data_IF_682274883219
#
_entry.id   IF_682274883219
#
_cell.length_a   1.000
_cell.length_b   1.000
_cell.length_c   1.000
_cell.angle_alpha   90.00
_cell.angle_beta   90.00
_cell.angle_gamma   90.00
#
_symmetry.space_group_name_H-M   'P 1'
#
loop_
_entity.id
_entity.type
_entity.pdbx_description
1 polymer ?
#
# COMPACT_ATOMS: atom_id res chain seq x y z
N UNK A 1 -5.06 8.72 -15.83
CA UNK A 1 -4.07 8.73 -16.50
C UNK A 1 -3.25 10.18 -15.99
N UNK A 2 -3.01 11.20 -15.95
CA UNK A 2 -2.40 12.87 -15.69
C UNK A 2 -1.41 11.98 -13.79
N UNK A 3 -1.89 11.04 -13.60
CA UNK A 3 -0.88 10.54 -12.76
C UNK A 3 -0.23 9.29 -13.57
N UNK A 4 0.46 9.31 -13.96
CA UNK A 4 1.41 8.83 -15.15
C UNK A 4 2.26 9.21 -15.65
N UNK A 5 2.34 10.36 -16.39
CA UNK A 5 3.21 11.01 -17.36
C UNK A 5 3.63 11.73 -16.07
N UNK A 6 3.51 12.48 -14.88
CA UNK A 6 4.86 13.05 -14.45
C UNK A 6 5.28 12.22 -13.57
N UNK A 7 5.54 10.81 -13.35
CA UNK A 7 6.00 9.57 -12.56
C UNK A 7 7.03 9.23 -13.79
N UNK A 8 6.82 9.55 -15.18
CA UNK A 8 7.81 8.80 -15.95
C UNK A 8 8.30 9.92 -16.70
N UNK A 9 7.92 11.23 -16.27
CA UNK A 9 9.20 12.35 -16.50
C UNK A 9 9.92 12.59 -15.43
N UNK A 10 9.89 12.27 -14.16
CA UNK A 10 10.75 12.40 -13.28
C UNK A 10 11.84 11.07 -13.33
N UNK A 11 11.49 10.43 -14.06
CA UNK A 11 12.47 9.01 -14.41
C UNK A 11 13.28 9.28 -15.74
N UNK A 12 12.78 9.93 -16.44
CA UNK A 12 13.22 10.26 -17.50
C UNK A 12 14.23 11.91 -17.27
N UNK A 13 13.99 12.17 -16.37
CA UNK A 13 14.71 13.66 -15.53
C UNK A 13 16.20 13.18 -14.54
N UNK A 14 15.94 11.73 -14.15
CA UNK A 14 16.90 11.27 -13.40
C UNK A 14 18.07 10.46 -14.13
N UNK A 15 17.21 10.14 -15.16
CA UNK A 15 18.38 9.22 -16.14
C UNK A 15 18.82 10.54 -17.04
N UNK A 16 18.72 11.88 -17.18
CA UNK A 16 19.49 12.90 -18.15
C UNK A 16 20.45 13.42 -17.14
N UNK A 17 20.30 13.65 -15.46
CA UNK A 17 20.71 14.45 -14.64
C UNK A 17 21.76 13.61 -14.46
N UNK A 18 22.00 12.11 -14.20
CA UNK A 18 23.01 10.84 -14.17
C UNK A 18 23.99 10.74 -15.18
N UNK A 19 23.62 11.04 -16.58
CA UNK A 19 24.61 11.51 -17.87
C UNK A 19 25.14 13.15 -17.38
N UNK A 20 24.37 13.74 -16.91
CA UNK A 20 25.32 15.09 -16.58
C UNK A 20 26.25 14.78 -15.20
N UNK A 21 26.18 13.72 -14.76
CA UNK A 21 27.30 13.52 -13.56
C UNK A 21 26.97 14.24 -12.60
N UNK A 22 25.11 14.94 -12.43
CA UNK A 22 24.67 15.17 -10.84
C UNK A 22 23.99 14.48 -10.21
N UNK A 23 24.66 13.50 -9.78
CA UNK A 23 24.45 12.14 -8.67
C UNK A 23 23.34 12.88 -7.49
N UNK A 24 23.29 14.17 -7.30
CA UNK A 24 22.61 14.32 -6.26
C UNK A 24 21.05 15.27 -6.83
N UNK A 25 21.26 15.36 -7.93
CA UNK A 25 19.74 15.75 -8.15
C UNK A 25 18.77 14.61 -8.80
N UNK A 26 20.23 13.27 -9.51
CA UNK A 26 19.44 12.43 -10.09
C UNK A 26 18.81 11.27 -8.84
N UNK A 27 19.93 11.08 -7.80
CA UNK A 27 18.83 10.59 -6.50
C UNK A 27 17.30 11.63 -5.71
N UNK A 28 17.48 12.61 -5.80
CA UNK A 28 15.77 13.52 -5.95
C UNK A 28 15.11 13.11 -7.16
N UNK A 29 15.47 13.22 -8.34
CA UNK A 29 14.63 12.63 -8.98
C UNK A 29 13.62 11.31 -8.95
N UNK A 30 14.50 10.16 -8.64
CA UNK A 30 14.37 9.03 -8.20
C UNK A 30 13.57 8.51 -6.98
N UNK A 31 13.94 9.41 -5.79
CA UNK A 31 12.91 9.71 -4.96
C UNK A 31 11.93 10.04 -5.10
N UNK A 32 11.76 11.22 -5.98
CA UNK A 32 10.32 11.94 -6.33
C UNK A 32 9.56 10.73 -6.98
N UNK A 33 9.92 9.78 -8.08
CA UNK A 33 9.53 9.13 -8.73
C UNK A 33 9.04 7.98 -8.12
N UNK A 34 9.52 7.33 -6.81
CA UNK A 34 9.12 6.55 -6.08
C UNK A 34 8.18 6.69 -5.31
N UNK A 35 8.12 8.21 -4.61
CA UNK A 35 7.42 8.80 -3.70
C UNK A 35 5.81 8.90 -4.86
N UNK A 36 6.03 9.21 -5.90
CA UNK A 36 4.77 9.32 -7.00
C UNK A 36 4.31 8.42 -7.22
N UNK A 37 4.99 6.85 -7.00
CA UNK A 37 4.57 5.28 -7.64
C UNK A 37 3.84 4.80 -6.31
N UNK A 38 4.20 6.02 -5.21
CA UNK A 38 3.71 4.97 -3.81
C UNK A 38 2.45 5.52 -3.74
N UNK A 39 1.98 7.23 -3.76
CA UNK A 39 0.70 7.80 -4.21
C UNK A 39 -0.43 7.27 -4.84
N UNK A 40 0.23 7.02 -6.45
CA UNK A 40 -0.46 6.11 -7.10
C UNK A 40 -1.37 5.33 -7.08
N UNK A 41 -0.60 4.35 -6.35
CA UNK A 41 -1.06 2.79 -5.62
C UNK A 41 -1.82 2.88 -4.50
N UNK A 42 -2.21 4.41 -3.76
CA UNK A 42 -2.34 4.32 -2.55
C UNK A 42 -4.24 4.26 -2.68
N UNK A 43 -4.84 2.76 -2.29
CA UNK A 43 -6.00 2.20 -2.72
C UNK A 43 -6.21 2.17 -0.39
N UNK A 44 -7.67 3.34 -0.69
CA UNK A 44 -7.97 3.50 0.70
C UNK A 44 -9.26 2.05 1.04
N UNK A 45 -9.30 1.82 1.77
CA UNK A 45 -10.68 0.99 2.22
C UNK A 45 -11.62 1.37 2.19
N UNK A 46 -12.74 2.71 1.78
CA UNK A 46 -13.45 3.23 0.95
C UNK A 46 -13.85 2.45 -0.29
N UNK A 47 -12.58 2.49 -1.20
CA UNK A 47 -12.64 2.31 -2.41
C UNK A 47 -12.82 1.21 -2.48
N UNK A 48 -13.25 -0.12 -1.93
CA UNK A 48 -13.47 -1.18 -1.63
C UNK A 48 -14.99 -1.39 -1.30
N UNK A 49 -15.81 -1.84 -2.67
CA UNK A 49 -17.31 -1.73 -2.69
C UNK A 49 -18.15 -3.29 -2.41
N UNK A 50 -19.08 -3.34 -1.06
CA UNK A 50 -19.53 -4.63 -1.04
C UNK A 50 -18.91 -5.78 -0.32
N UNK A 51 -18.01 -5.55 0.63
CA UNK A 51 -17.39 -6.37 1.51
C UNK A 51 -16.73 -5.43 2.94
N UNK A 52 -18.10 -5.30 3.36
CA UNK A 52 -17.66 -4.61 4.56
C UNK A 52 -17.15 -5.53 6.08
N UNK A 53 -18.09 -6.87 6.29
CA UNK A 53 -18.04 -7.84 7.58
C UNK A 53 -16.47 -8.01 6.90
N UNK A 54 -15.74 -8.17 5.60
CA UNK A 54 -14.75 -8.97 5.50
C UNK A 54 -13.27 -7.73 5.75
N UNK A 55 -13.87 -6.36 5.86
CA UNK A 55 -12.99 -5.39 6.27
C UNK A 55 -12.95 -5.29 7.68
N UNK A 56 -14.40 -5.00 8.54
CA UNK A 56 -14.38 -5.03 10.02
C UNK A 56 -13.35 -6.12 10.61
N UNK A 57 -13.94 -7.62 10.13
CA UNK A 57 -13.09 -8.79 10.47
C UNK A 57 -11.85 -8.34 10.42
N UNK A 58 -11.18 -7.69 9.24
CA UNK A 58 -9.66 -7.94 9.18
C UNK A 58 -8.92 -6.54 9.51
N UNK A 59 -9.75 -5.69 9.94
CA UNK A 59 -9.26 -4.33 10.60
C UNK A 59 -9.46 -4.83 12.40
N UNK A 60 -10.10 -5.39 13.16
CA UNK A 60 -10.19 -6.18 14.10
C UNK A 60 -8.95 -7.21 14.35
N UNK A 61 -8.84 -7.63 12.93
CA UNK A 61 -7.58 -9.09 13.24
C UNK A 61 -6.68 -8.75 13.45
N UNK A 62 -6.06 -7.10 12.68
CA UNK A 62 -4.76 -6.55 12.55
C UNK A 62 -4.90 -5.47 13.70
N UNK A 63 -5.60 -4.82 13.62
CA UNK A 63 -5.42 -3.67 14.28
C UNK A 63 -5.59 -3.68 16.37
N UNK A 64 -6.75 -4.98 16.71
CA UNK A 64 -6.82 -4.89 18.11
C UNK A 64 -5.23 -5.62 18.67
N UNK A 65 -4.37 -6.75 17.91
CA UNK A 65 -3.40 -7.23 18.58
C UNK A 65 -2.10 -5.99 18.45
N UNK A 66 -2.19 -5.08 17.55
CA UNK A 66 -0.99 -3.77 17.76
C UNK A 66 -1.80 -2.83 19.18
N UNK A 67 -3.07 -2.41 18.86
CA UNK A 67 -3.69 -1.78 19.86
C UNK A 67 -3.79 -2.38 21.29
N UNK A 68 -3.61 -3.24 21.69
CA UNK A 68 -4.04 -4.04 22.99
C UNK A 68 -3.33 -5.32 22.78
N UNK A 69 -1.81 -5.57 22.70
CA UNK A 69 -0.85 -6.32 22.96
C UNK A 69 -1.07 -7.22 24.36
N UNK A 70 -1.60 -6.45 25.24
CA UNK A 70 -1.83 -7.15 27.08
C UNK A 70 -2.77 -8.08 26.56
N UNK A 71 -3.94 -7.65 25.70
CA UNK A 71 -5.37 -9.08 26.10
C UNK A 71 -4.78 -10.27 25.28
N UNK A 72 -3.61 -10.35 24.10
CA UNK A 72 -3.31 -11.36 23.85
C UNK A 72 -1.92 -11.95 24.88
N UNK A 73 -1.71 -11.55 25.82
CA UNK A 73 -0.72 -12.47 26.35
C UNK A 73 -1.67 -14.22 26.89
N UNK A 74 -1.06 -14.88 26.73
CA UNK A 74 -1.36 -15.76 27.00
C UNK A 74 -1.75 -17.24 26.33
N UNK A 75 -2.73 -17.72 26.70
CA UNK A 75 -3.46 -18.31 25.32
C UNK A 75 -4.22 -18.05 24.24
N UNK A 76 -4.75 -17.14 24.07
CA UNK A 76 -5.05 -15.98 23.34
C UNK A 76 -3.75 -15.19 22.47
N UNK A 77 -3.75 -16.24 21.15
CA UNK A 77 -2.91 -15.54 20.49
C UNK A 77 -3.61 -14.77 19.25
N UNK A 78 -2.24 -13.78 18.36
CA UNK A 78 -3.20 -12.45 17.84
C UNK A 78 -3.47 -13.62 16.66
N UNK A 79 -3.91 -13.50 15.30
CA UNK A 79 -4.18 -13.91 14.57
C UNK A 79 -3.14 -14.30 13.84
N UNK A 80 -2.89 -15.60 13.04
CA UNK A 80 -1.55 -16.06 12.15
C UNK A 80 -1.82 -15.65 10.74
N UNK A 81 -3.22 -15.10 10.70
CA UNK A 81 -2.85 -14.55 9.05
C UNK A 81 -4.85 -14.91 8.68
N UNK A 82 -5.23 -14.25 7.93
CA UNK A 82 -6.37 -14.32 7.22
C UNK A 82 -6.23 -14.98 5.77
N UNK A 83 -7.06 -15.74 4.98
CA UNK A 83 -7.99 -15.78 4.00
C UNK A 83 -9.05 -15.24 3.57
N UNK A 84 -8.60 -14.10 1.99
CA UNK A 84 -9.87 -13.63 1.21
C UNK A 84 -9.73 -15.19 0.56
N UNK A 85 -11.19 -15.56 0.22
CA UNK A 85 -11.51 -16.65 -0.64
C UNK A 85 -13.19 -15.48 -1.88
N UNK A 86 -12.82 -16.10 -2.87
CA UNK A 86 -14.27 -15.64 -3.49
C UNK A 86 -13.94 -16.04 -5.04
N UNK A 87 -15.04 -15.60 -5.82
CA UNK A 87 -14.94 -15.43 -7.61
C UNK A 87 -14.09 -14.50 -7.89
N UNK A 88 -13.82 -14.86 -8.96
CA UNK A 88 -12.62 -13.53 -9.27
C UNK A 88 -13.35 -12.03 -10.19
N UNK A 89 -12.61 -11.10 -9.46
CA UNK A 89 -13.53 -9.76 -9.38
C UNK A 89 -14.05 -8.88 -8.31
N UNK A 90 -14.00 -9.83 -7.42
CA UNK A 90 -14.34 -9.44 -5.61
C UNK A 90 -13.74 -8.40 -5.10
N UNK A 91 -12.84 -7.90 -5.64
CA UNK A 91 -11.33 -6.89 -5.00
C UNK A 91 -10.49 -7.33 -4.10
N UNK A 92 -10.55 -8.64 -3.92
CA UNK A 92 -9.49 -9.16 -3.09
C UNK A 92 -8.02 -8.68 -3.05
N UNK A 93 -7.70 -8.77 -4.48
CA UNK A 93 -6.14 -8.00 -4.17
C UNK A 93 -6.16 -6.67 -4.01
N UNK A 94 -7.57 -6.06 -4.31
CA UNK A 94 -7.12 -4.53 -4.24
C UNK A 94 -7.39 -3.93 -2.57
N UNK A 95 -8.76 -5.23 -1.64
CA UNK A 95 -8.58 -5.10 -0.35
C UNK A 95 -6.93 -5.11 -0.01
N UNK A 96 -6.58 -6.43 0.13
CA UNK A 96 -4.80 -6.83 0.34
C UNK A 96 -3.84 -5.14 0.17
N UNK A 97 -3.74 -4.69 -0.56
CA UNK A 97 -3.26 -3.03 -0.94
C UNK A 97 -3.64 -2.28 -0.08
N UNK A 98 -5.08 -2.22 0.16
CA UNK A 98 -5.26 -1.07 0.74
C UNK A 98 -4.91 -1.19 2.18
N UNK A 99 -5.07 -2.78 2.76
CA UNK A 99 -4.65 -2.73 3.83
C UNK A 99 -2.68 -2.82 3.94
N UNK A 100 -1.95 -2.78 3.10
CA UNK A 100 -0.78 -2.61 3.39
C UNK A 100 -0.43 -1.28 3.08
N UNK A 101 -1.31 -0.40 2.73
CA UNK A 101 -1.48 1.12 2.64
C UNK A 101 -1.42 2.09 3.89
N UNK A 102 -2.08 1.14 5.15
CA UNK A 102 -2.91 1.56 6.54
C UNK A 102 -1.58 1.15 6.99
#
# INVERSE_FOLDING_TARGET
>A
MLLSHKGICNAEQATAEDKAHNYEAAAQHYMNAADWLMQAMKSTFDDVIELEQAKEVLKEAIILPVKFPQIFQGNRKPWAGVLLYGPPGTGKSYLAKAIATE
#
